data_IF_188285007568
#
_entry.id   IF_188285007568
#
_cell.length_a   1.000
_cell.length_b   1.000
_cell.length_c   1.000
_cell.angle_alpha   90.00
_cell.angle_beta   90.00
_cell.angle_gamma   90.00
#
_symmetry.space_group_name_H-M   'P 1'
#
loop_
_entity.id
_entity.type
_entity.pdbx_description
1 polymer ?
#
# COMPACT_ATOMS: atom_id res chain seq x y z
N UNK A 1 1.14 16.40 0.16
CA UNK A 1 1.83 16.58 -1.10
C UNK A 1 2.86 18.11 -0.74
N UNK A 2 2.22 18.99 -0.37
CA UNK A 2 2.56 20.05 -0.13
C UNK A 2 4.28 19.92 1.16
N UNK A 3 3.58 19.18 1.91
CA UNK A 3 4.56 19.30 3.44
C UNK A 3 5.85 18.53 2.79
N UNK A 4 6.13 17.00 1.37
CA UNK A 4 6.98 16.59 0.86
C UNK A 4 7.58 17.63 0.26
N UNK A 5 7.20 18.51 -0.73
CA UNK A 5 7.71 19.54 -1.47
C UNK A 5 8.60 20.49 -0.34
N UNK A 6 7.76 20.99 0.35
CA UNK A 6 8.55 21.96 1.44
C UNK A 6 10.18 21.41 1.97
N UNK A 7 9.79 19.59 2.22
CA UNK A 7 11.16 19.52 2.95
C UNK A 7 11.95 18.80 1.67
N UNK A 8 12.06 19.10 0.79
CA UNK A 8 12.76 18.79 -0.56
C UNK A 8 12.77 20.09 -0.92
N UNK A 9 12.53 20.80 -1.20
CA UNK A 9 13.08 22.47 -0.63
C UNK A 9 14.17 22.93 0.07
N UNK A 10 13.54 22.64 1.13
CA UNK A 10 14.88 22.91 2.36
C UNK A 10 15.68 22.29 2.33
N UNK A 11 15.51 20.72 2.10
CA UNK A 11 17.24 19.99 2.10
C UNK A 11 17.64 20.13 1.16
N UNK A 12 17.07 20.92 -0.37
CA UNK A 12 18.08 21.36 -0.96
C UNK A 12 19.17 22.84 -1.40
N UNK A 13 18.55 24.14 0.34
CA UNK A 13 18.65 24.69 0.52
C UNK A 13 19.84 24.64 1.71
N UNK A 14 19.95 23.74 2.23
CA UNK A 14 20.94 23.70 3.51
C UNK A 14 22.29 22.42 2.52
N UNK A 15 23.19 23.19 3.13
CA UNK A 15 24.80 22.64 2.77
C UNK A 15 25.07 21.32 3.90
N UNK A 16 24.30 20.90 4.32
CA UNK A 16 24.58 19.81 5.49
C UNK A 16 22.92 19.05 5.66
N UNK A 17 23.01 17.77 5.91
CA UNK A 17 22.70 17.24 6.07
C UNK A 17 21.70 17.28 7.38
N UNK A 18 20.64 17.98 7.58
CA UNK A 18 19.64 17.70 8.33
C UNK A 18 18.75 16.37 8.82
N UNK A 19 18.98 15.84 9.88
CA UNK A 19 18.80 14.25 10.30
C UNK A 19 17.22 14.50 10.91
N UNK A 20 16.61 15.51 11.08
CA UNK A 20 15.14 15.99 12.03
C UNK A 20 14.46 16.21 10.11
N UNK A 21 14.84 16.88 9.67
CA UNK A 21 13.95 16.59 7.92
C UNK A 21 13.77 15.41 7.60
N UNK A 22 15.00 14.69 7.52
CA UNK A 22 14.96 13.41 7.23
C UNK A 22 14.37 12.61 7.16
N UNK A 23 14.00 12.31 8.71
CA UNK A 23 13.59 11.88 9.71
C UNK A 23 11.85 12.25 9.16
N UNK A 24 11.29 13.30 8.94
CA UNK A 24 10.38 14.04 8.85
C UNK A 24 9.93 13.30 7.47
N UNK A 25 10.52 13.84 6.35
CA UNK A 25 10.37 13.00 5.11
C UNK A 25 10.20 11.86 4.83
N UNK A 26 11.12 10.92 5.78
CA UNK A 26 11.16 9.08 5.43
C UNK A 26 9.59 9.12 6.49
N UNK A 27 8.65 9.88 7.07
CA UNK A 27 7.69 9.38 7.80
C UNK A 27 6.45 9.65 6.76
N UNK A 28 6.97 11.04 6.19
CA UNK A 28 5.49 11.45 5.34
C UNK A 28 5.69 10.34 4.11
N UNK A 29 6.71 9.68 3.57
CA UNK A 29 6.52 8.58 2.39
C UNK A 29 6.02 7.38 3.02
N UNK A 30 6.16 6.84 4.33
CA UNK A 30 5.59 5.62 4.53
C UNK A 30 4.03 6.33 5.14
N UNK A 31 3.56 7.39 5.64
CA UNK A 31 2.33 7.55 5.83
C UNK A 31 1.60 7.75 4.34
N UNK A 32 2.37 8.20 3.22
CA UNK A 32 2.09 7.84 1.47
C UNK A 32 1.90 6.67 1.26
N UNK A 33 3.05 5.63 1.47
CA UNK A 33 2.61 4.48 0.89
C UNK A 33 1.68 3.74 1.72
N UNK A 34 1.12 4.08 3.08
CA UNK A 34 0.25 3.08 3.28
C UNK A 34 -1.45 3.44 2.95
N UNK A 35 -1.33 5.06 2.47
CA UNK A 35 -2.63 5.34 1.99
C UNK A 35 -2.84 4.92 0.68
N UNK A 36 -1.67 4.66 -0.17
CA UNK A 36 -1.44 4.34 -1.32
C UNK A 36 -2.30 2.74 -1.54
N UNK A 37 -1.66 2.13 -0.46
CA UNK A 37 -1.99 0.53 -0.29
C UNK A 37 -3.20 0.21 -0.03
N UNK A 38 -3.94 1.49 0.39
CA UNK A 38 -5.65 1.08 0.80
C UNK A 38 -5.86 1.43 -0.35
N UNK A 39 -5.95 2.81 -0.61
CA UNK A 39 -6.58 3.12 -2.00
C UNK A 39 -6.85 2.14 -3.34
N UNK A 40 -5.76 0.97 -3.65
CA UNK A 40 -5.43 0.19 -4.39
C UNK A 40 -6.44 -1.18 -3.72
N UNK A 41 -6.38 -0.95 -2.57
CA UNK A 41 -7.23 -2.08 -1.82
C UNK A 41 -9.00 -2.04 -2.15
N UNK A 42 -9.24 -0.42 -1.84
CA UNK A 42 -10.44 -0.12 -1.89
C UNK A 42 -10.95 -0.25 -3.38
N UNK A 43 -9.89 0.31 -4.35
CA UNK A 43 -10.32 0.03 -5.73
C UNK A 43 -10.70 -1.60 -6.29
N UNK A 44 -9.69 -2.15 -5.54
CA UNK A 44 -9.45 -3.88 -6.19
C UNK A 44 -10.93 -4.55 -5.34
N UNK A 45 -11.40 -3.98 -4.18
CA UNK A 45 -12.91 -4.42 -3.19
C UNK A 45 -13.29 -3.57 -3.58
N UNK A 46 -13.99 -3.15 -4.58
CA UNK A 46 -14.92 -2.17 -5.59
C UNK A 46 -16.75 -2.67 -5.40
N UNK A 47 -16.34 -3.77 -5.09
CA UNK A 47 -17.76 -4.97 -6.01
C UNK A 47 -18.81 -4.85 -4.93
N UNK A 48 -20.28 -5.58 -5.55
CA UNK A 48 -20.82 -5.40 -4.58
C UNK A 48 -21.22 -6.52 -3.39
N UNK A 49 -19.89 -7.30 -3.36
CA UNK A 49 -20.03 -8.60 -2.04
C UNK A 49 -18.64 -9.00 -1.81
N UNK A 50 -18.11 -7.56 -1.88
CA UNK A 50 -16.38 -7.91 -1.22
C UNK A 50 -16.80 -7.50 0.03
N UNK A 51 -17.69 -7.09 0.71
CA UNK A 51 -17.41 -6.91 1.84
C UNK A 51 -18.29 -8.40 2.81
N UNK A 52 -18.85 -9.11 1.75
CA UNK A 52 -19.09 -10.44 2.35
C UNK A 52 -17.94 -11.45 2.15
N UNK A 53 -18.28 -12.83 3.26
CA UNK A 53 -17.05 -13.98 3.15
C UNK A 53 -17.31 -14.44 2.25
N UNK A 54 -16.42 -15.27 1.22
CA UNK A 54 -16.35 -16.29 0.18
C UNK A 54 -16.41 -17.54 0.77
N UNK A 55 -17.24 -18.21 0.40
CA UNK A 55 -17.33 -19.74 0.20
C UNK A 55 -16.55 -20.66 -0.63
N UNK A 56 -15.46 -21.16 -0.71
CA UNK A 56 -14.73 -22.02 -1.78
C UNK A 56 -14.91 -22.97 -1.68
N UNK A 57 -15.56 -23.85 -2.56
CA UNK A 57 -15.78 -25.34 -2.60
C UNK A 57 -14.59 -25.88 -3.77
N UNK A 58 -13.72 -26.73 -3.33
CA UNK A 58 -12.67 -27.32 -4.22
C UNK A 58 -13.27 -28.60 -4.25
N UNK A 59 -13.68 -29.25 -5.31
CA UNK A 59 -14.01 -30.34 -6.05
C UNK A 59 -12.09 -31.21 -7.13
N UNK A 60 -12.52 -32.01 -6.86
CA UNK A 60 -11.63 -33.31 -7.47
C UNK A 60 -11.83 -33.25 -8.64
N UNK A 61 -11.16 -32.92 -9.86
CA UNK A 61 -11.36 -33.05 -10.87
C UNK A 61 -11.42 -34.41 -11.21
N UNK A 62 -12.10 -34.60 -12.60
CA UNK A 62 -12.68 -36.31 -13.01
C UNK A 62 -11.29 -37.37 -13.42
N UNK A 63 -10.31 -37.16 -12.47
CA UNK A 63 -8.96 -38.02 -12.77
C UNK A 63 -9.08 -39.08 -11.47
N UNK A 64 -9.78 -39.97 -11.09
CA UNK A 64 -9.80 -40.78 -10.01
C UNK A 64 -8.93 -40.72 -8.88
N UNK A 65 -8.00 -41.81 -8.53
CA UNK A 65 -7.08 -42.02 -7.51
C UNK A 65 -5.96 -40.54 -7.70
N UNK A 66 -5.68 -40.32 -8.77
CA UNK A 66 -4.55 -39.01 -8.97
C UNK A 66 -5.44 -37.95 -8.58
N UNK A 67 -6.76 -37.38 -8.26
CA UNK A 67 -7.44 -36.31 -8.36
C UNK A 67 -7.85 -35.67 -6.87
N UNK A 68 -7.15 -36.46 -6.03
CA UNK A 68 -7.31 -36.15 -4.38
C UNK A 68 -5.64 -35.33 -3.71
#
# INVERSE_FOLDING_TARGET
VEDAEMIVNLTEEIDSIDTALLEEGSKIIRELTKSLDRFELTQLLSGPYDKEGAVLTVTAGAGGTDAQ
#
